data_IF_745296332405
#
_entry.id   IF_745296332405
#
_cell.length_a   1.000
_cell.length_b   1.000
_cell.length_c   1.000
_cell.angle_alpha   90.00
_cell.angle_beta   90.00
_cell.angle_gamma   90.00
#
_symmetry.space_group_name_H-M   'P 1'
#
loop_
_entity.id
_entity.type
_entity.pdbx_description
1 polymer ?
#
# COMPACT_ATOMS: atom_id res chain seq x y z
N UNK A 1 15.00 -15.81 0.94
CA UNK A 1 15.11 -14.74 1.93
C UNK A 1 14.20 -13.57 2.26
N UNK A 2 13.14 -12.96 0.95
CA UNK A 2 12.44 -12.59 0.93
C UNK A 2 11.18 -13.22 1.79
N UNK A 3 10.71 -14.33 1.43
CA UNK A 3 9.64 -15.46 1.61
C UNK A 3 9.63 -15.87 3.31
N UNK A 4 10.80 -15.85 4.03
CA UNK A 4 11.15 -16.30 5.05
C UNK A 4 10.55 -14.70 6.12
N UNK A 5 10.68 -13.93 5.66
CA UNK A 5 10.17 -12.67 5.87
C UNK A 5 8.96 -11.99 5.99
N UNK A 6 8.60 -12.51 4.91
CA UNK A 6 6.93 -11.99 4.47
C UNK A 6 6.30 -12.80 5.03
N UNK A 7 6.65 -14.22 5.08
CA UNK A 7 5.51 -15.19 5.39
C UNK A 7 4.59 -15.13 7.11
N UNK A 8 5.36 -14.53 7.78
CA UNK A 8 4.92 -14.13 9.50
C UNK A 8 3.72 -13.25 9.70
N UNK A 9 4.80 -12.08 8.24
CA UNK A 9 4.05 -11.03 8.35
C UNK A 9 2.34 -10.96 7.72
N UNK A 10 2.26 -11.85 6.54
CA UNK A 10 1.33 -12.32 5.72
C UNK A 10 0.31 -12.84 6.50
N UNK A 11 0.54 -14.20 6.77
CA UNK A 11 -0.11 -15.17 7.90
C UNK A 11 -1.01 -14.22 8.66
N UNK A 12 0.00 -13.65 9.41
CA UNK A 12 -0.80 -12.62 10.43
C UNK A 12 -2.09 -11.55 9.63
N UNK A 13 -1.67 -10.75 8.28
CA UNK A 13 -2.53 -10.31 7.98
C UNK A 13 -3.45 -11.18 7.39
N UNK A 14 -3.89 -12.37 6.35
CA UNK A 14 -4.40 -12.94 6.71
C UNK A 14 -5.55 -13.33 7.53
N UNK A 15 -4.88 -13.78 9.00
CA UNK A 15 -5.77 -13.84 10.05
C UNK A 15 -6.42 -12.52 10.35
N UNK A 16 -5.91 -11.64 10.26
CA UNK A 16 -6.63 -10.49 10.76
C UNK A 16 -7.72 -9.55 9.95
N UNK A 17 -7.63 -9.88 8.25
CA UNK A 17 -8.71 -10.25 7.11
C UNK A 17 -9.53 -11.03 7.04
N UNK A 18 -9.53 -12.39 7.41
CA UNK A 18 -10.21 -12.69 7.48
C UNK A 18 -11.39 -12.90 8.75
N UNK A 19 -11.14 -12.11 10.29
CA UNK A 19 -11.63 -11.75 11.30
C UNK A 19 -12.57 -10.72 10.81
N UNK A 20 -12.21 -9.90 9.76
CA UNK A 20 -13.30 -8.63 9.42
C UNK A 20 -13.52 -9.17 7.84
N UNK A 21 -13.59 -10.27 7.40
CA UNK A 21 -14.14 -10.95 6.08
C UNK A 21 -13.60 -9.62 5.06
N UNK A 22 -12.77 -8.93 4.76
CA UNK A 22 -12.84 -7.63 4.16
C UNK A 22 -12.09 -8.19 3.16
N UNK A 23 -11.29 -9.66 2.56
CA UNK A 23 -10.31 -9.72 1.59
C UNK A 23 -11.65 -10.44 0.10
N UNK A 24 -10.92 -11.02 -0.84
CA UNK A 24 -11.17 -11.85 -1.42
C UNK A 24 -10.46 -13.31 -1.40
N UNK A 25 -9.39 -13.42 -0.74
CA UNK A 25 -8.14 -14.44 -0.80
C UNK A 25 -8.20 -14.90 1.09
N UNK A 26 -7.94 -15.88 1.18
CA UNK A 26 -7.47 -16.69 2.29
C UNK A 26 -6.16 -17.42 2.33
N UNK A 27 -5.97 -17.34 3.48
CA UNK A 27 -4.55 -18.60 3.58
C UNK A 27 -5.10 -20.03 4.13
N UNK A 28 -4.70 -20.69 3.21
CA UNK A 28 -5.01 -22.12 3.67
C UNK A 28 -4.04 -23.11 4.39
N UNK A 29 -3.96 -22.87 5.18
CA UNK A 29 -3.08 -23.71 6.59
C UNK A 29 -2.62 -25.25 5.96
N UNK A 30 -3.82 -26.40 5.21
CA UNK A 30 -3.70 -27.39 5.07
C UNK A 30 -2.88 -27.40 3.55
N UNK A 31 -2.83 -26.64 2.72
CA UNK A 31 -2.28 -26.12 1.47
C UNK A 31 -0.92 -25.65 1.54
N UNK A 32 -0.18 -24.44 2.70
CA UNK A 32 0.22 -23.90 2.76
C UNK A 32 0.28 -23.13 1.42
N UNK A 33 -0.92 -22.05 1.19
CA UNK A 33 -1.22 -21.60 0.19
C UNK A 33 -2.05 -20.43 0.06
N UNK A 34 -2.03 -19.51 -0.55
CA UNK A 34 -3.34 -18.26 -0.85
C UNK A 34 -4.52 -18.98 -1.82
N UNK A 35 -5.33 -19.36 -1.23
CA UNK A 35 -7.07 -19.22 -2.22
C UNK A 35 -7.75 -18.35 -2.05
N UNK A 36 -8.92 -18.51 -3.15
CA UNK A 36 -9.57 -17.75 -2.94
C UNK A 36 -10.64 -17.81 -1.39
N UNK A 37 -11.57 -16.67 -0.91
CA UNK A 37 -11.95 -17.03 -0.17
C UNK A 37 -13.25 -17.60 -0.10
N UNK A 38 -14.62 -17.97 0.42
CA UNK A 38 -15.54 -18.53 0.88
C UNK A 38 -16.28 -17.09 0.10
N UNK A 39 -17.62 -18.28 -0.15
CA UNK A 39 -18.77 -17.27 -1.21
C UNK A 39 -19.39 -16.31 0.03
N UNK A 40 -19.46 -16.72 1.35
CA UNK A 40 -19.72 -15.43 2.11
C UNK A 40 -19.10 -14.02 1.90
N UNK A 41 -17.72 -14.89 2.46
CA UNK A 41 -16.26 -13.36 2.68
C UNK A 41 -16.72 -12.44 1.22
N UNK A 42 -16.64 -13.34 -0.06
CA UNK A 42 -16.74 -12.39 -1.30
C UNK A 42 -18.73 -11.55 -1.23
N UNK A 43 -19.30 -12.19 -1.04
CA UNK A 43 -20.39 -11.00 -1.11
C UNK A 43 -20.42 -10.10 0.55
N UNK A 44 -19.96 -10.15 1.10
CA UNK A 44 -19.90 -9.46 2.77
C UNK A 44 -18.48 -8.68 1.95
N UNK A 45 -17.77 -8.82 1.42
CA UNK A 45 -16.79 -7.37 0.81
C UNK A 45 -17.63 -6.69 0.19
N UNK A 46 -18.15 -7.08 -1.20
CA UNK A 46 -18.70 -7.01 -1.72
C UNK A 46 -20.17 -5.83 -1.18
N UNK A 47 -20.31 -6.09 -0.76
CA UNK A 47 -22.03 -4.93 0.68
C UNK A 47 -20.45 -3.96 1.25
N UNK A 48 -19.51 -4.61 1.92
CA UNK A 48 -18.88 -3.59 1.92
C UNK A 48 -18.22 -2.63 1.38
N UNK A 49 -17.91 -2.89 0.48
CA UNK A 49 -17.06 -2.21 -0.79
C UNK A 49 -18.38 -1.02 -1.24
N UNK A 50 -19.54 -1.40 -1.44
CA UNK A 50 -20.64 -0.21 -1.80
C UNK A 50 -20.71 0.53 0.02
N UNK A 51 -20.50 0.44 1.23
CA UNK A 51 -20.82 0.93 2.26
C UNK A 51 -19.30 2.19 2.47
N UNK A 52 -18.54 1.37 1.63
CA UNK A 52 -17.37 1.93 1.97
C UNK A 52 -17.45 3.79 0.94
N UNK A 53 -17.89 3.58 -0.30
CA UNK A 53 -18.47 3.87 -1.28
C UNK A 53 -19.07 5.59 -0.63
N UNK A 54 -20.35 5.12 0.12
CA UNK A 54 -21.05 6.11 0.81
C UNK A 54 -20.90 6.38 1.71
N UNK A 55 -19.71 6.39 2.47
CA UNK A 55 -18.90 6.89 3.63
C UNK A 55 -17.94 7.52 3.19
N UNK A 56 -17.44 7.42 1.50
CA UNK A 56 -16.43 8.31 1.66
C UNK A 56 -16.86 9.27 0.54
N UNK A 57 -17.98 9.29 0.20
CA UNK A 57 -18.93 10.31 -0.40
C UNK A 57 -19.51 11.55 0.98
N UNK A 58 -20.03 11.05 1.89
CA UNK A 58 -20.83 11.23 3.22
C UNK A 58 -19.05 12.35 3.47
N UNK A 59 -18.21 11.63 4.14
CA UNK A 59 -17.02 12.48 4.29
C UNK A 59 -16.75 13.47 3.52
N UNK A 60 -16.86 13.36 2.02
CA UNK A 60 -16.65 14.65 1.18
C UNK A 60 -17.98 15.79 1.09
N UNK A 61 -19.02 15.22 1.43
CA UNK A 61 -19.99 16.31 1.56
C UNK A 61 -20.00 16.95 2.91
N UNK A 62 -19.56 16.04 4.16
CA UNK A 62 -18.88 16.83 5.27
C UNK A 62 -18.03 17.67 5.50
N UNK A 63 -17.23 17.60 4.67
CA UNK A 63 -15.72 18.34 4.72
C UNK A 63 -16.35 20.04 3.59
N UNK A 64 -17.22 19.46 2.66
CA UNK A 64 -17.65 20.65 1.61
C UNK A 64 -19.06 21.87 2.44
N UNK A 65 -19.67 20.91 3.45
CA UNK A 65 -20.61 21.49 4.39
C UNK A 65 -19.80 22.79 5.45
N UNK A 66 -18.69 22.11 6.02
CA UNK A 66 -17.94 22.26 7.22
C UNK A 66 -17.66 23.86 6.99
N UNK A 67 -18.22 24.29 7.81
CA UNK A 67 -18.07 25.83 8.36
C UNK A 67 -16.43 26.13 9.11
N UNK A 68 -15.55 25.13 9.29
CA UNK A 68 -14.20 24.75 9.78
C UNK A 68 -12.93 25.75 9.23
N UNK A 69 -12.54 26.18 9.81
CA UNK A 69 -11.16 27.16 9.14
C UNK A 69 -10.46 26.07 8.26
N UNK A 70 -9.74 26.49 7.22
CA UNK A 70 -8.77 25.71 6.62
C UNK A 70 -7.81 24.93 7.02
N UNK A 71 -7.42 25.42 8.57
CA UNK A 71 -6.21 24.36 9.26
C UNK A 71 -6.87 23.45 9.82
N UNK A 72 -8.32 23.70 9.91
CA UNK A 72 -9.22 22.52 10.93
C UNK A 72 -9.59 21.53 9.99
N UNK A 73 -9.29 21.78 8.87
CA UNK A 73 -10.03 21.12 7.51
C UNK A 73 -8.96 20.28 6.87
N UNK A 74 -7.98 20.46 7.37
CA UNK A 74 -6.71 19.76 6.76
C UNK A 74 -5.94 18.22 7.18
N UNK A 75 -6.43 18.25 8.62
CA UNK A 75 -5.89 16.70 8.62
C UNK A 75 -7.32 15.62 8.33
N UNK A 76 -8.82 16.00 8.52
CA UNK A 76 -10.02 15.52 7.59
C UNK A 76 -9.93 15.86 6.51
N UNK A 77 -9.51 16.44 5.51
CA UNK A 77 -8.84 16.31 4.19
C UNK A 77 -8.36 15.12 3.77
N UNK A 78 -7.25 15.14 4.73
CA UNK A 78 -6.17 14.03 4.54
C UNK A 78 -6.98 12.75 4.87
N UNK A 79 -7.61 12.60 5.94
CA UNK A 79 -7.98 11.43 5.88
C UNK A 79 -9.14 10.84 5.23
N UNK A 80 -10.29 11.77 4.47
CA UNK A 80 -10.50 11.72 3.34
C UNK A 80 -10.09 10.72 2.07
N UNK A 81 -9.01 11.60 1.81
CA UNK A 81 -8.20 11.41 0.58
C UNK A 81 -7.35 9.89 1.08
N UNK A 82 -6.83 9.86 2.21
CA UNK A 82 -6.25 8.57 2.68
C UNK A 82 -7.92 7.25 2.44
N UNK A 83 -9.37 7.76 2.82
CA UNK A 83 -10.16 6.79 2.61
C UNK A 83 -11.00 6.65 1.25
N UNK A 84 -10.56 7.57 0.11
CA UNK A 84 -10.44 7.30 -0.83
C UNK A 84 -9.70 6.58 -1.49
N UNK A 85 -8.05 6.62 -1.16
CA UNK A 85 -7.12 5.94 -1.69
C UNK A 85 -7.27 4.50 -2.00
N UNK A 86 -7.39 4.45 -0.28
CA UNK A 86 -8.39 2.65 0.49
C UNK A 86 -9.31 2.33 -0.22
N UNK A 87 -10.45 2.86 -0.82
CA UNK A 87 -11.58 2.68 -1.62
C UNK A 87 -11.28 2.52 -2.90
N UNK A 88 -10.45 2.86 -4.02
CA UNK A 88 -9.77 2.53 -5.13
C UNK A 88 -9.35 1.70 -5.13
N UNK A 89 -8.05 1.28 -4.24
CA UNK A 89 -6.95 0.31 -4.55
C UNK A 89 -8.13 -1.12 -4.15
N UNK A 90 -9.46 -0.69 -2.78
CA UNK A 90 -10.24 -1.77 -2.68
C UNK A 90 -11.45 -2.18 -3.81
N UNK A 91 -11.31 -1.46 -5.18
CA UNK A 91 -11.95 -1.54 -6.17
C UNK A 91 -12.30 -3.14 -6.86
N UNK A 92 -12.73 -4.37 -6.15
CA UNK A 92 -12.41 -5.11 -6.57
C UNK A 92 -13.89 -5.83 -6.49
N UNK A 93 -13.86 -6.66 -7.67
CA UNK A 93 -15.22 -7.55 -7.49
C UNK A 93 -15.45 -8.90 -7.37
N UNK A 94 -14.31 -9.51 -7.73
CA UNK A 94 -13.66 -11.02 -7.63
C UNK A 94 -12.19 -10.92 -7.66
N UNK A 95 -11.49 -12.43 -6.68
CA UNK A 95 -10.62 -12.59 -6.72
C UNK A 95 -9.54 -12.55 -8.42
N UNK A 96 -8.70 -12.15 -8.13
CA UNK A 96 -7.82 -11.76 -9.54
C UNK A 96 -6.99 -13.20 -9.49
N UNK A 97 -6.98 -14.38 -9.82
CA UNK A 97 -6.25 -15.36 -10.48
C UNK A 97 -4.59 -14.88 -10.39
N UNK A 98 -4.23 -13.86 -11.02
CA UNK A 98 -2.76 -13.60 -11.20
C UNK A 98 -2.10 -12.86 -10.23
N UNK A 99 -3.16 -12.24 -9.22
CA UNK A 99 -2.76 -12.17 -7.76
C UNK A 99 -2.62 -13.19 -6.66
N UNK A 100 -3.46 -14.36 -6.87
CA UNK A 100 -3.12 -15.50 -6.39
C UNK A 100 -1.98 -16.53 -6.43
N UNK A 101 -1.67 -16.43 -8.15
CA UNK A 101 -0.55 -16.99 -8.76
C UNK A 101 0.74 -16.49 -8.31
N UNK A 102 1.07 -14.96 -7.92
CA UNK A 102 1.66 -14.26 -7.83
C UNK A 102 2.24 -14.57 -6.35
N UNK A 103 1.46 -14.35 -5.23
CA UNK A 103 1.45 -14.80 -4.05
C UNK A 103 2.40 -16.06 -4.02
N UNK A 104 1.67 -16.50 -5.06
CA UNK A 104 1.91 -18.60 -4.61
C UNK A 104 3.56 -18.58 -4.88
N UNK A 105 3.80 -17.91 -6.19
CA UNK A 105 5.28 -17.94 -6.47
C UNK A 105 6.05 -18.02 -5.60
N UNK A 106 5.82 -16.46 -4.63
CA UNK A 106 6.53 -15.38 -3.93
C UNK A 106 6.18 -16.78 -2.94
N UNK A 107 5.62 -17.41 -1.95
CA UNK A 107 5.63 -18.32 -0.82
C UNK A 107 6.30 -19.20 -0.73
N UNK A 108 5.88 -20.32 -2.62
CA UNK A 108 6.45 -21.55 -2.55
C UNK A 108 8.13 -21.19 -3.17
N UNK A 109 8.72 -20.09 -3.28
CA UNK A 109 10.17 -19.69 -3.02
C UNK A 109 11.27 -19.93 -2.01
N UNK A 110 10.28 -20.42 -0.80
CA UNK A 110 11.16 -20.19 0.28
C UNK A 110 11.83 -21.43 0.77
N UNK A 111 11.44 -23.02 0.14
CA UNK A 111 11.72 -24.36 0.42
C UNK A 111 13.06 -24.22 -0.62
N UNK A 112 13.50 -23.56 -1.69
CA UNK A 112 14.75 -23.56 -2.39
C UNK A 112 15.76 -22.85 -2.10
N UNK A 113 15.52 -21.55 -0.72
CA UNK A 113 16.32 -20.32 -1.05
C UNK A 113 17.58 -20.60 0.33
N UNK A 114 16.87 -21.68 1.23
CA UNK A 114 17.67 -22.04 1.97
C UNK A 114 19.60 -22.60 2.17
N UNK A 115 19.98 -23.05 0.54
CA UNK A 115 21.23 -23.61 0.63
C UNK A 115 21.95 -22.62 -0.04
N UNK A 116 21.84 -21.18 -1.01
CA UNK A 116 22.83 -20.62 -1.86
C UNK A 116 22.88 -19.08 -1.44
N UNK A 117 22.31 -18.67 -0.53
CA UNK A 117 22.92 -16.91 -0.06
C UNK A 117 23.01 -16.68 1.39
N UNK A 118 24.51 -17.10 1.94
CA UNK A 118 24.98 -16.50 3.12
C UNK A 118 25.31 -15.17 3.06
N UNK A 119 25.79 -14.32 2.19
CA UNK A 119 26.79 -13.32 2.15
C UNK A 119 26.45 -12.00 1.87
N UNK A 120 25.12 -11.52 1.39
CA UNK A 120 25.26 -10.30 1.35
C UNK A 120 23.84 -9.74 1.17
N UNK A 121 22.91 -10.44 1.68
CA UNK A 121 21.22 -10.07 1.87
C UNK A 121 21.24 -9.32 3.25
N UNK A 122 21.80 -8.98 4.23
CA UNK A 122 21.50 -8.89 5.68
C UNK A 122 20.66 -7.74 5.61
N UNK A 123 21.57 -6.78 5.18
CA UNK A 123 21.11 -5.35 5.00
C UNK A 123 19.75 -4.94 4.80
N UNK A 124 19.64 -5.48 3.29
CA UNK A 124 18.72 -5.32 2.51
C UNK A 124 17.10 -6.51 3.10
N UNK A 125 17.80 -7.35 3.56
CA UNK A 125 16.74 -8.22 4.75
C UNK A 125 15.94 -7.33 6.12
N UNK A 126 17.41 -6.55 6.73
CA UNK A 126 16.25 -5.90 8.06
C UNK A 126 15.51 -4.91 7.86
N UNK A 127 15.78 -4.22 6.10
CA UNK A 127 15.02 -2.81 6.05
C UNK A 127 14.28 -3.58 5.38
N UNK A 128 13.78 -4.41 4.88
CA UNK A 128 12.42 -5.09 4.39
C UNK A 128 12.12 -5.50 5.60
N UNK A 129 12.21 -6.57 6.78
CA UNK A 129 11.27 -7.07 8.12
C UNK A 129 10.95 -5.22 8.26
N UNK A 130 11.86 -4.39 8.89
CA UNK A 130 11.88 -3.35 9.34
C UNK A 130 10.22 -2.64 8.63
N UNK A 131 10.41 -2.28 7.35
CA UNK A 131 9.50 -1.57 6.90
C UNK A 131 7.61 -2.52 6.73
N UNK A 132 7.83 -3.74 6.61
CA UNK A 132 6.84 -4.51 7.17
C UNK A 132 5.87 -4.30 8.38
N UNK A 133 7.03 -4.47 9.42
CA UNK A 133 6.97 -4.11 10.91
C UNK A 133 5.97 -3.28 11.20
N UNK A 134 6.91 -2.01 10.33
CA UNK A 134 6.23 -0.29 10.46
C UNK A 134 5.33 -0.69 10.04
N UNK A 135 4.92 -0.55 9.03
CA UNK A 135 3.53 -0.80 8.21
C UNK A 135 2.54 -1.31 8.76
N UNK A 136 2.87 -2.93 9.03
CA UNK A 136 1.65 -3.61 10.06
C UNK A 136 1.37 -3.14 11.30
N UNK A 137 2.47 -2.32 12.20
CA UNK A 137 2.23 -1.74 13.53
C UNK A 137 1.23 -0.65 13.23
N UNK A 138 1.97 0.43 12.23
CA UNK A 138 0.99 1.68 11.85
C UNK A 138 -0.27 1.43 11.30
N UNK A 139 -0.82 0.00 10.32
CA UNK A 139 -2.09 -0.16 9.83
C UNK A 139 -2.81 -0.81 10.48
N UNK A 140 -2.52 -1.52 11.81
CA UNK A 140 -3.39 -2.51 12.95
C UNK A 140 -3.53 -1.87 14.20
N UNK A 141 -2.13 -1.33 14.56
CA UNK A 141 -1.63 -1.23 16.19
C UNK A 141 -2.15 0.39 16.51
N UNK A 142 -1.57 1.21 15.63
CA UNK A 142 -1.53 2.59 16.00
C UNK A 142 -2.67 3.02 15.25
N UNK A 143 -2.72 3.29 13.61
CA UNK A 143 -4.06 4.59 12.94
C UNK A 143 -5.18 4.21 13.47
N UNK A 144 -5.92 2.61 13.34
CA UNK A 144 -7.59 2.42 13.86
C UNK A 144 -7.48 2.90 15.22
N UNK A 145 -6.91 2.32 16.54
CA UNK A 145 -7.22 3.12 17.79
C UNK A 145 -7.29 4.58 17.80
N UNK A 146 -6.03 5.02 17.24
CA UNK A 146 -5.68 6.50 17.60
C UNK A 146 -6.79 7.37 16.90
N UNK A 147 -7.94 6.65 16.00
CA UNK A 147 -8.94 7.12 15.43
C UNK A 147 -10.08 7.45 16.07
N UNK A 148 -10.13 5.83 16.97
CA UNK A 148 -11.09 5.70 17.64
C UNK A 148 -10.91 6.73 19.39
N UNK A 149 -9.66 6.57 19.73
CA UNK A 149 -9.03 8.09 20.72
C UNK A 149 -9.60 9.29 20.68
N UNK A 150 -9.61 9.70 19.21
CA UNK A 150 -9.59 10.97 18.31
C UNK A 150 -11.10 11.18 18.66
N UNK A 151 -12.09 9.99 18.58
CA UNK A 151 -13.61 10.32 18.34
C UNK A 151 -14.42 10.25 19.52
N UNK A 152 -13.64 9.50 21.02
CA UNK A 152 -13.68 9.72 22.13
C UNK A 152 -13.87 11.11 22.73
N UNK A 153 -12.65 11.69 22.03
CA UNK A 153 -12.80 13.04 22.24
C UNK A 153 -12.76 14.38 21.75
N UNK A 154 -13.10 13.72 20.19
CA UNK A 154 -13.70 14.87 19.24
C UNK A 154 -14.55 14.12 18.35
N UNK A 155 -15.97 13.81 18.70
CA UNK A 155 -17.26 13.08 18.90
C UNK A 155 -17.52 13.85 17.51
N UNK A 156 -17.85 15.04 17.10
CA UNK A 156 -17.69 15.55 15.86
C UNK A 156 -16.71 16.08 14.79
N UNK A 157 -15.78 15.48 15.09
CA UNK A 157 -14.16 16.33 14.25
C UNK A 157 -15.09 15.71 12.85
N UNK A 158 -14.81 16.26 11.76
CA UNK A 158 -15.32 16.66 10.15
C UNK A 158 -14.26 15.43 9.96
N UNK A 159 -13.93 14.63 8.87
CA UNK A 159 -15.39 14.20 7.62
C UNK A 159 -15.68 12.76 8.56
N UNK A 160 -15.69 12.72 10.17
CA UNK A 160 -16.26 11.21 10.50
C UNK A 160 -17.69 11.60 10.70
N UNK A 161 -18.10 10.34 10.31
CA UNK A 161 -19.84 10.55 10.72
C UNK A 161 -20.20 10.89 11.86
N UNK A 162 -19.63 11.06 12.86
CA UNK A 162 -20.24 11.97 13.98
C UNK A 162 -20.50 13.21 13.94
N UNK A 163 -19.84 13.89 12.84
CA UNK A 163 -19.82 15.49 12.88
C UNK A 163 -21.18 15.22 11.61
N UNK A 164 -21.74 14.84 11.26
CA UNK A 164 -23.16 14.78 10.24
C UNK A 164 -24.21 14.16 10.93
N UNK A 165 -24.20 13.19 11.61
CA UNK A 165 -25.28 12.22 12.41
C UNK A 165 -25.14 12.34 14.09
N UNK A 166 -24.75 13.61 14.88
CA UNK A 166 -24.84 13.62 16.23
C UNK A 166 -25.51 15.38 16.30
N UNK A 167 -26.20 15.79 17.10
CA UNK A 167 -26.59 17.01 17.14
C UNK A 167 -25.70 17.77 18.09
N UNK A 168 -25.53 19.39 17.48
CA UNK A 168 -24.21 19.85 18.10
C UNK A 168 -24.06 19.80 19.18
N UNK A 169 -25.15 19.97 20.60
CA UNK A 169 -25.27 19.64 21.73
C UNK A 169 -24.63 18.70 21.61
N UNK A 170 -24.11 17.34 21.58
CA UNK A 170 -23.08 16.23 21.78
C UNK A 170 -21.97 16.43 21.78
N UNK A 171 -21.62 17.48 20.44
CA UNK A 171 -20.19 17.81 19.96
C UNK A 171 -19.45 18.32 21.04
N UNK A 172 -20.32 19.12 22.16
CA UNK A 172 -18.76 19.55 23.38
C UNK A 172 -18.74 18.76 24.29
N UNK A 173 -19.87 17.65 24.66
CA UNK A 173 -20.13 16.85 25.68
C UNK A 173 -19.08 15.43 25.55
N UNK A 174 -18.30 15.30 27.02
CA UNK A 174 -17.25 14.06 26.80
C UNK A 174 -18.50 13.10 26.73
N UNK A 175 -18.01 11.43 26.04
CA UNK A 175 -18.69 10.24 25.97
C UNK A 175 -19.32 10.31 27.41
N UNK A 176 -18.93 9.95 28.08
CA UNK A 176 -19.31 9.50 30.04
C UNK A 176 -20.62 10.35 30.16
N UNK A 177 -20.47 11.65 30.15
CA UNK A 177 -21.91 12.55 30.31
C UNK A 177 -22.95 12.46 29.69
N UNK A 178 -23.06 11.82 28.26
CA UNK A 178 -24.25 11.05 27.09
C UNK A 178 -25.03 10.44 28.17
N UNK A 179 -26.12 10.61 28.66
CA UNK A 179 -26.81 9.73 29.46
C UNK A 179 -28.37 8.97 28.05
N UNK A 180 -28.53 7.49 28.45
CA UNK A 180 -29.80 7.01 27.04
C UNK A 180 -29.13 6.79 26.39
N UNK A 181 -30.24 7.05 25.52
CA UNK A 181 -29.92 6.69 23.83
C UNK A 181 -28.82 7.59 23.05
N UNK A 182 -28.58 8.71 23.41
CA UNK A 182 -27.33 9.05 23.00
C UNK A 182 -26.01 8.87 22.73
N UNK A 183 -25.87 7.81 24.10
CA UNK A 183 -24.40 7.26 24.40
C UNK A 183 -24.59 6.17 24.00
N UNK A 184 -25.95 5.32 23.33
CA UNK A 184 -26.13 3.89 22.67
C UNK A 184 -25.46 4.26 21.07
N UNK A 185 -25.87 5.61 20.60
CA UNK A 185 -25.72 5.90 19.17
C UNK A 185 -24.88 5.97 19.02
N UNK A 186 -23.98 7.41 19.95
CA UNK A 186 -22.30 7.66 19.82
C UNK A 186 -21.58 6.72 19.71
N UNK A 187 -21.83 5.19 20.91
CA UNK A 187 -20.80 4.54 20.76
C UNK A 187 -21.54 3.23 19.43
N UNK A 188 -22.14 3.11 18.55
CA UNK A 188 -22.57 2.28 17.41
C UNK A 188 -21.49 3.45 16.51
N UNK A 189 -21.82 4.86 16.07
CA UNK A 189 -21.17 5.80 15.18
C UNK A 189 -19.18 5.19 15.57
N UNK A 190 -18.80 5.14 17.01
CA UNK A 190 -17.39 4.73 16.69
C UNK A 190 -17.18 3.52 16.54
N UNK A 191 -18.08 2.64 16.73
CA UNK A 191 -17.99 1.08 16.15
C UNK A 191 -17.89 1.31 14.61
N UNK A 192 -18.75 1.53 14.44
CA UNK A 192 -18.62 2.06 12.36
C UNK A 192 -17.52 2.49 11.99
N UNK A 193 -17.00 3.46 12.52
CA UNK A 193 -15.98 4.44 12.35
C UNK A 193 -14.63 3.50 12.27
N UNK A 194 -14.58 2.82 13.54
CA UNK A 194 -13.55 1.68 13.64
C UNK A 194 -13.90 0.80 12.72
N UNK A 195 -14.69 -0.23 12.54
CA UNK A 195 -14.76 -1.11 11.67
C UNK A 195 -14.75 -0.44 9.99
N UNK A 196 -14.95 0.39 9.83
CA UNK A 196 -14.60 1.00 7.74
C UNK A 196 -13.15 1.61 8.16
N UNK A 197 -12.71 1.79 8.82
CA UNK A 197 -11.28 2.59 8.92
C UNK A 197 -10.22 1.32 8.69
N UNK A 198 -10.40 0.41 9.65
CA UNK A 198 -9.55 -0.78 9.71
C UNK A 198 -9.67 -1.72 8.60
N UNK A 199 -11.18 -2.01 8.11
CA UNK A 199 -11.12 -2.45 6.47
C UNK A 199 -10.48 -1.73 5.59
N UNK A 200 -10.47 -0.41 5.50
CA UNK A 200 -9.58 0.66 4.56
C UNK A 200 -8.23 0.15 4.39
N UNK A 201 -7.93 0.56 6.18
CA UNK A 201 -6.31 -0.16 6.16
C UNK A 201 -6.07 -1.72 5.76
N UNK A 202 -6.54 -2.91 6.23
CA UNK A 202 -6.61 -3.99 5.55
C UNK A 202 -6.26 -4.62 3.85
N UNK A 203 -7.38 -3.51 3.27
CA UNK A 203 -7.50 -3.44 2.60
C UNK A 203 -6.10 -3.14 1.39
N UNK A 204 -5.54 -1.92 2.04
CA UNK A 204 -4.86 -1.11 1.19
C UNK A 204 -3.23 -1.89 1.51
N UNK A 205 -3.29 -2.50 2.75
CA UNK A 205 -1.93 -3.14 2.98
C UNK A 205 -1.69 -4.41 2.30
N UNK A 206 -3.13 -5.08 2.21
CA UNK A 206 -3.37 -6.02 1.05
C UNK A 206 -2.72 -5.74 -0.48
N UNK A 207 -2.85 -4.86 -0.76
CA UNK A 207 -2.68 -4.49 -2.23
C UNK A 207 -1.41 -3.97 -2.21
N UNK A 208 -1.05 -3.37 -1.62
CA UNK A 208 -0.21 -2.04 -1.54
C UNK A 208 1.54 -2.97 -0.77
N UNK A 209 1.25 -3.85 -0.19
CA UNK A 209 2.67 -4.30 0.87
C UNK A 209 2.82 -5.51 0.35
N UNK A 210 1.70 -6.90 -0.02
CA UNK A 210 1.82 -8.02 0.20
C UNK A 210 1.28 -8.07 -1.61
N UNK A 211 1.07 -7.48 -2.39
CA UNK A 211 0.96 -7.59 -3.46
C UNK A 211 2.47 -6.81 -4.65
N UNK A 212 1.70 -5.44 -4.17
CA UNK A 212 2.80 -4.74 -5.55
C UNK A 212 4.12 -4.76 -4.60
N UNK A 213 4.29 -4.64 -3.60
CA UNK A 213 6.06 -4.02 -2.66
C UNK A 213 6.16 -5.69 -2.84
N UNK A 214 5.84 -6.65 -2.17
CA UNK A 214 6.28 -8.45 -2.10
C UNK A 214 6.49 -8.92 -3.64
N UNK A 215 5.84 -8.27 -4.42
CA UNK A 215 5.90 -8.84 -5.95
C UNK A 215 7.25 -7.62 -6.82
N UNK A 216 6.88 -6.96 -6.35
CA UNK A 216 8.47 -6.15 -6.92
C UNK A 216 9.73 -6.41 -6.28
N UNK A 217 9.77 -6.48 -5.29
CA UNK A 217 10.95 -6.61 -4.10
C UNK A 217 11.19 -8.58 -4.33
N UNK A 218 10.23 -9.41 -4.44
CA UNK A 218 10.64 -10.84 -4.92
C UNK A 218 11.12 -10.78 -6.56
N UNK A 219 10.68 -10.02 -7.15
CA UNK A 219 11.02 -9.87 -8.69
C UNK A 219 12.49 -9.55 -8.30
N UNK A 220 12.88 -8.07 -7.98
CA UNK A 220 14.32 -7.90 -7.96
C UNK A 220 15.25 -8.91 -6.99
N UNK A 221 14.74 -9.63 -5.99
CA UNK A 221 15.81 -10.70 -5.34
C UNK A 221 16.05 -11.99 -6.36
N UNK A 222 15.01 -12.10 -7.11
CA UNK A 222 14.85 -13.62 -8.17
C UNK A 222 16.12 -12.63 -9.39
N UNK A 223 15.74 -11.69 -9.53
CA UNK A 223 16.57 -11.21 -10.79
C UNK A 223 17.90 -11.17 -10.71
N UNK A 224 18.11 -10.74 -9.42
CA UNK A 224 19.69 -10.56 -8.56
C UNK A 224 20.48 -11.79 -8.76
N UNK A 225 19.73 -12.99 -8.27
CA UNK A 225 19.83 -14.60 -8.20
C UNK A 225 20.36 -15.19 -9.38
N UNK A 226 19.80 -14.44 -10.90
CA UNK A 226 19.90 -15.17 -11.88
C UNK A 226 21.41 -14.52 -12.24
N UNK A 227 21.04 -13.25 -12.02
CA UNK A 227 22.24 -12.32 -12.72
C UNK A 227 23.49 -12.55 -12.01
N UNK A 228 23.92 -13.21 -10.79
CA UNK A 228 24.91 -14.16 -10.64
C UNK A 228 25.50 -15.41 -10.96
N UNK A 229 24.62 -15.80 -12.21
CA UNK A 229 25.24 -17.28 -12.53
C UNK A 229 24.92 -16.40 -14.47
N UNK A 230 26.30 -16.99 -14.77
CA UNK A 230 26.48 -16.31 -16.03
C UNK A 230 25.91 -16.92 -16.93
N UNK A 231 25.00 -16.50 -18.05
CA UNK A 231 24.33 -17.12 -19.12
C UNK A 231 23.51 -18.18 -18.88
N UNK A 232 22.44 -18.18 -18.16
CA UNK A 232 21.09 -19.21 -18.18
C UNK A 232 20.14 -18.72 -19.04
N UNK A 233 20.35 -18.72 -20.24
CA UNK A 233 19.07 -18.60 -20.99
C UNK A 233 17.77 -18.92 -20.49
N UNK A 234 17.83 -20.50 -19.82
CA UNK A 234 16.01 -20.73 -19.18
C UNK A 234 16.18 -19.69 -18.33
N UNK A 235 17.09 -19.34 -17.04
CA UNK A 235 16.52 -19.00 -15.92
C UNK A 235 16.11 -17.59 -16.28
N UNK A 236 16.68 -16.72 -17.66
CA UNK A 236 15.99 -15.29 -18.20
C UNK A 236 14.56 -15.48 -18.38
N UNK A 237 14.32 -16.99 -19.37
CA UNK A 237 13.04 -17.06 -19.86
C UNK A 237 12.24 -17.00 -18.59
N UNK A 238 12.56 -17.63 -17.05
CA UNK A 238 12.08 -17.44 -15.95
C UNK A 238 11.09 -16.62 -15.59
N UNK A 239 12.13 -15.28 -15.35
CA UNK A 239 12.52 -14.09 -15.33
C UNK A 239 11.05 -13.47 -15.87
N UNK A 240 11.06 -13.42 -17.26
CA UNK A 240 10.40 -12.88 -18.55
C UNK A 240 8.87 -13.96 -18.05
N UNK A 241 8.77 -14.81 -17.19
CA UNK A 241 7.58 -15.66 -17.07
C UNK A 241 6.90 -14.76 -15.86
N UNK A 242 7.68 -14.45 -14.90
CA UNK A 242 7.51 -14.08 -13.43
C UNK A 242 7.28 -12.32 -14.03
N UNK A 243 7.56 -11.61 -14.66
CA UNK A 243 7.45 -10.46 -15.15
C UNK A 243 6.29 -10.04 -15.82
N UNK A 244 5.93 -11.56 -16.38
CA UNK A 244 3.91 -11.38 -17.08
C UNK A 244 3.03 -11.57 -15.86
N UNK A 245 3.37 -12.15 -14.98
CA UNK A 245 3.09 -12.40 -13.82
C UNK A 245 2.60 -11.38 -13.18
N UNK A 246 3.43 -10.67 -12.61
CA UNK A 246 3.74 -9.85 -11.55
C UNK A 246 2.80 -8.54 -12.13
N UNK A 247 3.45 -8.14 -13.65
CA UNK A 247 2.28 -6.90 -14.49
C UNK A 247 1.06 -7.61 -14.68
N UNK A 248 0.41 -8.66 -14.92
CA UNK A 248 -0.93 -9.18 -15.05
C UNK A 248 -1.48 -9.06 -13.57
N UNK A 249 -1.06 -8.61 -12.18
CA UNK A 249 -0.87 -8.15 -11.23
C UNK A 249 -1.66 -6.93 -10.29
N UNK A 250 -0.56 -6.35 -11.43
CA UNK A 250 -0.52 -4.74 -10.82
C UNK A 250 -0.37 -3.92 -12.00
N UNK A 251 -0.29 -3.79 -13.11
CA UNK A 251 -0.07 -2.97 -14.26
C UNK A 251 -0.97 -2.19 -14.41
N UNK A 252 -2.19 -2.47 -14.12
CA UNK A 252 -3.63 -1.84 -14.99
C UNK A 252 -4.14 -1.19 -13.57
N UNK A 253 -4.16 -1.58 -11.94
CA UNK A 253 -5.12 -0.63 -11.62
C UNK A 253 -4.15 -0.59 -10.55
N UNK A 254 -3.47 -1.60 -9.36
CA UNK A 254 -2.72 -1.30 -8.39
C UNK A 254 -1.78 -0.39 -8.60
N UNK A 255 -1.17 -0.85 -9.15
CA UNK A 255 -0.06 0.35 -9.67
C UNK A 255 0.12 1.26 -10.26
N UNK A 256 -0.81 2.30 -11.28
CA UNK A 256 -1.14 3.27 -11.20
C UNK A 256 -2.06 4.10 -10.09
N UNK A 257 -2.75 3.61 -9.51
CA UNK A 257 -3.40 3.82 -8.48
C UNK A 257 -2.42 4.37 -7.41
N UNK A 258 -1.12 3.62 -6.91
CA UNK A 258 0.18 3.77 -5.79
C UNK A 258 0.45 4.84 -6.48
N UNK A 259 1.17 4.82 -7.97
CA UNK A 259 1.67 5.59 -8.33
C UNK A 259 0.93 7.15 -7.93
N UNK A 260 0.18 7.33 -8.22
CA UNK A 260 -0.99 8.43 -8.04
C UNK A 260 -1.35 8.83 -6.82
N UNK A 261 -1.42 8.02 -5.47
CA UNK A 261 -1.75 7.81 -4.25
C UNK A 261 -0.97 8.48 -3.15
N UNK A 262 0.46 7.50 -3.44
CA UNK A 262 1.71 7.78 -2.63
C UNK A 262 2.19 9.15 -2.62
N UNK A 263 2.67 9.51 -3.90
CA UNK A 263 3.39 11.42 -3.57
C UNK A 263 2.08 12.08 -3.73
N UNK A 264 1.16 11.90 -3.63
CA UNK A 264 0.14 12.92 -3.82
C UNK A 264 -0.13 12.94 -1.96
N UNK A 265 0.14 11.61 -1.57
CA UNK A 265 -0.29 11.93 0.19
C UNK A 265 1.09 12.01 0.49
N UNK A 266 2.18 11.62 0.36
CA UNK A 266 3.53 12.70 0.44
C UNK A 266 3.42 14.39 0.56
N UNK A 267 3.08 14.67 -0.83
CA UNK A 267 3.02 15.92 -0.58
C UNK A 267 1.82 16.74 0.43
N UNK A 268 0.60 16.37 0.19
CA UNK A 268 -0.07 16.84 0.96
C UNK A 268 -0.05 16.67 2.70
N UNK A 269 1.03 15.48 3.20
CA UNK A 269 0.94 15.50 4.56
C UNK A 269 2.35 16.14 4.99
N UNK A 270 3.11 15.96 4.12
CA UNK A 270 4.75 17.14 4.39
C UNK A 270 4.12 18.36 4.67
N UNK A 271 3.44 19.30 3.46
CA UNK A 271 3.05 20.36 3.47
C UNK A 271 2.08 20.95 4.68
N UNK A 272 0.87 19.88 5.14
CA UNK A 272 0.45 19.54 6.53
C UNK A 272 1.31 19.94 7.71
N UNK A 273 2.35 18.75 7.93
CA UNK A 273 3.01 18.98 8.73
C UNK A 273 4.17 20.13 9.00
N UNK A 274 4.78 20.99 7.93
CA UNK A 274 5.10 21.91 7.95
C UNK A 274 4.13 23.30 8.23
N UNK A 275 2.80 23.64 7.15
CA UNK A 275 2.20 24.75 7.59
C UNK A 275 1.28 24.84 8.68
N UNK A 276 1.08 23.89 9.19
CA UNK A 276 -0.14 23.83 10.01
C UNK A 276 0.43 23.07 11.44
N UNK A 277 1.79 23.36 11.62
CA UNK A 277 2.20 22.49 12.60
C UNK A 277 1.92 23.34 13.68
N UNK A 278 1.63 24.62 14.60
CA UNK A 278 1.48 25.19 15.32
C UNK A 278 -0.13 25.37 15.50
N UNK A 279 -1.09 25.24 14.74
CA UNK A 279 -2.58 25.20 15.02
C UNK A 279 -2.78 23.62 14.76
N UNK A 280 -2.18 22.64 14.39
CA UNK A 280 -2.44 21.27 14.56
C UNK A 280 -2.34 20.60 16.04
N UNK A 281 -3.46 19.76 16.89
CA UNK A 281 -3.38 18.66 18.11
C UNK A 281 -2.10 18.22 17.88
N UNK A 282 -0.97 17.70 18.49
CA UNK A 282 -0.03 17.22 18.86
C UNK A 282 -0.62 15.98 18.14
N UNK A 283 -1.49 15.42 18.77
CA UNK A 283 -1.59 13.35 17.87
C UNK A 283 -2.12 13.83 16.90
N UNK A 284 -2.96 14.88 15.98
CA UNK A 284 -2.82 14.77 14.56
C UNK A 284 -1.81 14.89 13.69
N UNK A 285 -1.04 15.88 14.66
CA UNK A 285 0.39 16.13 13.49
C UNK A 285 1.22 14.96 13.64
N UNK A 286 1.25 14.05 14.71
CA UNK A 286 2.04 12.77 14.75
C UNK A 286 1.87 11.90 14.03
N UNK A 287 0.10 11.45 13.75
CA UNK A 287 -0.43 10.46 12.79
C UNK A 287 0.24 11.16 11.41
N UNK A 288 0.18 12.38 10.97
CA UNK A 288 0.52 13.25 9.95
C UNK A 288 2.02 12.88 8.90
N UNK A 289 2.80 13.13 10.04
CA UNK A 289 4.16 12.73 10.35
C UNK A 289 4.33 11.24 9.71
N UNK A 290 3.32 10.25 10.73
CA UNK A 290 3.46 9.06 10.48
C UNK A 290 3.32 8.79 9.04
N UNK A 291 2.25 9.00 8.58
CA UNK A 291 1.68 9.08 7.22
C UNK A 291 2.85 9.72 6.27
N UNK A 292 3.55 10.83 6.40
CA UNK A 292 4.85 10.84 5.62
C UNK A 292 5.73 10.29 5.32
N UNK A 293 6.29 9.80 6.39
CA UNK A 293 7.25 8.96 5.97
C UNK A 293 6.66 7.94 5.69
N UNK A 294 5.38 7.26 6.13
CA UNK A 294 5.34 6.01 5.54
C UNK A 294 4.42 6.33 4.02
N UNK A 295 4.61 7.28 3.61
CA UNK A 295 4.01 7.51 2.19
C UNK A 295 5.43 7.49 1.20
N UNK A 296 6.26 8.08 1.71
CA UNK A 296 7.91 8.47 1.56
C UNK A 296 8.89 6.92 1.05
N UNK A 297 8.33 6.33 2.15
CA UNK A 297 9.17 4.90 2.31
C UNK A 297 8.90 3.95 1.60
N UNK A 298 7.48 3.81 0.84
CA UNK A 298 6.99 3.60 0.19
C UNK A 298 7.09 3.71 -1.24
N UNK A 299 6.98 5.07 -1.86
CA UNK A 299 7.30 5.36 -2.66
C UNK A 299 8.98 5.14 -3.52
N UNK A 300 9.70 5.32 -2.57
CA UNK A 300 10.84 5.47 -2.60
C UNK A 300 11.71 3.50 -2.74
N UNK A 301 11.23 2.74 -1.60
CA UNK A 301 10.84 0.86 -1.79
C UNK A 301 10.28 0.46 -3.70
N UNK A 302 8.89 0.67 -3.72
CA UNK A 302 8.18 0.02 -5.10
C UNK A 302 9.07 0.60 -6.48
N UNK A 303 9.57 1.67 -6.16
CA UNK A 303 9.94 2.20 -7.60
C UNK A 303 11.62 2.02 -7.49
N UNK A 304 12.35 2.07 -6.69
CA UNK A 304 13.71 1.40 -6.49
C UNK A 304 13.74 0.16 -7.04
N UNK A 305 12.86 -0.61 -6.47
CA UNK A 305 12.99 -1.90 -7.04
C UNK A 305 13.31 -2.53 -8.29
N UNK A 306 11.50 -1.60 -8.77
CA UNK A 306 11.22 -1.82 -10.17
C UNK A 306 12.53 -1.33 -11.19
N UNK A 307 13.64 -0.19 -10.64
CA UNK A 307 14.14 0.57 -11.68
C UNK A 307 15.55 -0.23 -11.27
N UNK A 308 15.99 -1.09 -10.51
CA UNK A 308 16.59 -1.59 -10.58
C UNK A 308 16.99 -2.78 -11.23
N UNK A 309 15.64 -3.71 -11.05
CA UNK A 309 15.46 -4.92 -12.20
C UNK A 309 15.78 -4.74 -13.60
N UNK A 310 15.11 -3.40 -14.16
CA UNK A 310 15.08 -2.58 -15.71
C UNK A 310 16.69 -2.53 -15.56
N UNK A 311 17.33 -1.94 -14.72
CA UNK A 311 18.62 -1.40 -15.48
C UNK A 311 19.62 -3.03 -15.62
N UNK A 312 19.92 -3.54 -14.09
CA UNK A 312 20.14 -4.94 -14.09
C UNK A 312 19.68 -5.97 -15.17
N UNK A 313 18.67 -6.31 -15.46
CA UNK A 313 18.51 -6.66 -16.40
C UNK A 313 18.93 -7.05 -17.77
N UNK A 314 18.81 -5.25 -18.11
CA UNK A 314 19.38 -4.51 -19.15
C UNK A 314 21.11 -4.96 -19.77
N UNK A 315 21.94 -4.31 -18.53
CA UNK A 315 23.49 -5.15 -18.12
C UNK A 315 23.73 -5.76 -18.57
N UNK A 316 22.82 -7.34 -18.02
CA UNK A 316 23.15 -8.73 -18.11
C UNK A 316 22.85 -9.15 -19.65
N UNK A 317 21.74 -8.61 -20.11
CA UNK A 317 21.36 -8.88 -21.82
C UNK A 317 22.37 -8.10 -22.98
N UNK A 318 23.18 -6.96 -22.26
CA UNK A 318 24.11 -6.42 -22.50
C UNK A 318 25.25 -7.40 -22.96
N UNK A 319 25.74 -7.73 -21.46
CA UNK A 319 26.86 -8.86 -21.13
C UNK A 319 26.91 -10.05 -21.86
N UNK A 320 25.45 -10.47 -22.35
CA UNK A 320 25.77 -11.69 -22.76
C UNK A 320 25.68 -11.71 -24.28
N UNK A 321 25.01 -10.30 -24.57
CA UNK A 321 25.73 -10.21 -26.24
C UNK A 321 26.94 -9.70 -26.90
N UNK A 322 27.79 -9.70 -26.05
CA UNK A 322 28.89 -9.33 -26.03
C UNK A 322 29.94 -10.67 -26.03
N UNK A 323 29.32 -11.78 -25.70
CA UNK A 323 29.73 -13.30 -25.07
C UNK A 323 29.67 -14.45 -26.04
N UNK A 324 28.31 -14.40 -26.48
CA UNK A 324 27.80 -14.97 -27.27
C UNK A 324 28.28 -15.36 -28.60
N UNK A 325 28.52 -16.72 -29.21
CA UNK A 325 29.39 -16.50 -30.48
C UNK A 325 28.40 -17.38 -31.59
N UNK A 326 27.32 -18.17 -30.79
CA UNK A 326 26.61 -18.98 -31.83
C UNK A 326 25.55 -18.14 -32.72
N UNK A 327 24.95 -18.29 -33.76
CA UNK A 327 24.31 -17.81 -35.07
C UNK A 327 23.12 -17.76 -34.48
N UNK A 328 22.60 -18.66 -33.76
CA UNK A 328 21.20 -19.13 -33.12
C UNK A 328 21.45 -18.37 -31.67
N UNK A 329 21.79 -18.77 -30.74
CA UNK A 329 22.28 -17.86 -29.81
C UNK A 329 21.90 -16.70 -29.64
N UNK A 330 22.59 -16.00 -30.34
CA UNK A 330 22.53 -14.32 -31.40
C UNK A 330 21.13 -14.12 -31.32
N UNK A 331 21.05 -14.90 -32.24
CA UNK A 331 19.33 -14.37 -32.46
C UNK A 331 18.45 -14.58 -31.65
N UNK A 332 18.35 -15.72 -30.80
CA UNK A 332 17.69 -15.90 -29.43
C UNK A 332 17.59 -14.71 -28.32
N UNK A 333 19.26 -14.14 -28.31
CA UNK A 333 19.19 -13.16 -27.54
C UNK A 333 18.95 -11.91 -27.79
N UNK A 334 18.61 -11.40 -29.27
CA UNK A 334 18.53 -10.63 -29.71
C UNK A 334 17.35 -10.38 -29.54
N UNK A 335 15.83 -11.68 -29.41
CA UNK A 335 14.49 -11.85 -29.28
C UNK A 335 13.95 -11.10 -27.57
N UNK A 336 15.39 -10.78 -26.64
CA UNK A 336 15.07 -10.79 -25.21
C UNK A 336 14.90 -9.36 -24.77
N UNK A 337 14.19 -8.93 -24.36
CA UNK A 337 13.57 -7.33 -23.98
C UNK A 337 14.19 -7.53 -22.58
N UNK A 338 14.79 -6.27 -21.95
CA UNK A 338 15.23 -5.76 -20.47
C UNK A 338 13.80 -6.72 -20.09
N UNK A 339 13.69 -6.60 -18.57
CA UNK A 339 12.87 -6.87 -17.73
C UNK A 339 12.24 -5.74 -17.53
N UNK A 340 10.55 -5.58 -17.24
CA UNK A 340 9.88 -3.93 -16.92
C UNK A 340 9.16 -4.87 -15.79
N UNK A 341 9.02 -3.60 -15.00
CA UNK A 341 7.67 -3.62 -14.04
C UNK A 341 7.16 -2.33 -14.95
N UNK A 342 5.97 -2.78 -15.34
CA UNK A 342 4.65 -2.00 -16.03
C UNK A 342 3.83 -1.37 -15.16
N UNK A 343 3.48 -0.07 -15.95
CA UNK A 343 2.02 0.84 -15.62
C UNK A 343 1.32 1.08 -16.79
N UNK A 344 0.34 0.88 -16.97
CA UNK A 344 -0.49 1.08 -18.36
C UNK A 344 -0.01 0.94 -19.51
N UNK A 345 0.50 1.81 -20.55
CA UNK A 345 1.64 1.78 -21.79
C UNK A 345 3.08 1.85 -21.35
N UNK A 346 2.95 2.12 -20.06
CA UNK A 346 4.50 2.61 -20.12
C UNK A 346 5.45 1.41 -18.84
N UNK A 347 6.92 1.93 -18.46
CA UNK A 347 7.07 1.29 -17.22
C UNK A 347 8.34 2.08 -16.49
N UNK A 348 8.82 1.38 -15.48
CA UNK A 348 9.39 2.54 -14.65
C UNK A 348 11.03 1.90 -14.67
N UNK A 349 11.47 3.38 -15.17
CA UNK A 349 13.18 2.95 -15.69
C UNK A 349 14.02 3.53 -13.85
N UNK A 350 15.21 3.13 -14.26
CA UNK A 350 16.43 3.54 -12.89
C UNK A 350 16.09 4.86 -12.76
N UNK A 351 15.91 5.94 -13.10
CA UNK A 351 16.00 7.36 -12.64
C UNK A 351 13.98 7.79 -12.27
N UNK A 352 13.17 7.37 -12.49
CA UNK A 352 11.43 6.97 -12.01
C UNK A 352 12.09 7.85 -10.71
N UNK A 353 12.30 6.93 -9.52
CA UNK A 353 11.94 7.07 -7.93
C UNK A 353 12.87 8.41 -7.76
N UNK A 354 14.06 8.69 -8.41
CA UNK A 354 14.67 9.94 -8.33
C UNK A 354 13.61 11.62 -9.11
N UNK A 355 12.91 11.40 -9.80
CA UNK A 355 11.88 12.21 -10.90
C UNK A 355 10.73 12.10 -9.45
N UNK A 356 10.03 11.32 -9.54
CA UNK A 356 9.22 10.69 -8.29
C UNK A 356 9.65 11.84 -6.87
N UNK A 357 10.76 11.60 -6.13
CA UNK A 357 11.06 12.42 -5.27
C UNK A 357 11.48 13.78 -5.13
N UNK A 358 12.04 14.22 -6.63
CA UNK A 358 12.44 15.66 -6.68
C UNK A 358 10.79 15.77 -7.33
N UNK A 359 9.67 15.10 -7.57
CA UNK A 359 8.57 16.06 -8.07
C UNK A 359 7.77 16.36 -6.81
N UNK A 360 7.06 15.26 -5.98
CA UNK A 360 7.24 15.93 -4.23
C UNK A 360 7.64 16.83 -3.66
N UNK A 361 8.80 17.17 -3.68
CA UNK A 361 9.70 17.88 -2.85
C UNK A 361 9.46 19.25 -3.89
N UNK A 362 9.58 19.55 -5.05
CA UNK A 362 8.71 20.30 -5.42
C UNK A 362 7.56 20.88 -5.62
N UNK A 363 6.56 20.11 -5.45
CA UNK A 363 4.92 20.53 -5.61
C UNK A 363 4.85 20.57 -3.78
N UNK A 364 5.74 20.42 -2.91
CA UNK A 364 5.71 20.68 -1.46
C UNK A 364 6.44 21.83 -1.33
N UNK A 365 7.30 22.61 -1.91
CA UNK A 365 7.91 23.94 -1.62
C UNK A 365 7.00 24.94 -2.42
N UNK A 366 6.05 24.46 -3.73
CA UNK A 366 5.17 25.31 -4.15
C UNK A 366 3.77 25.32 -3.38
N UNK A 367 3.58 24.70 -3.01
CA UNK A 367 2.14 24.63 -1.73
C UNK A 367 2.69 25.71 -0.25
N UNK A 368 3.89 25.80 -0.31
CA UNK A 368 4.01 25.88 0.81
C UNK A 368 4.44 27.84 0.43
N UNK A 369 5.10 27.76 -0.77
CA UNK A 369 4.98 29.48 -0.95
C UNK A 369 3.74 30.32 -1.42
N UNK A 370 3.00 29.13 -2.18
CA UNK A 370 1.30 29.87 -2.58
C UNK A 370 0.45 30.27 -1.12
N UNK A 371 1.43 29.72 -0.08
CA UNK A 371 0.22 29.57 1.31
C UNK A 371 1.04 30.92 1.81
N UNK A 372 1.83 31.73 1.60
CA UNK A 372 2.65 32.54 2.76
C UNK A 372 1.92 34.13 1.62
N UNK A 373 1.30 33.94 1.00
CA UNK A 373 0.72 35.02 0.26
C UNK A 373 -1.32 34.78 0.53
#
# INVERSE_FOLDING_TARGET
>A
MLSEIILPHLTRHFSIARLNHCLFYEWNPKKNRVTESGKFDKKWSRVMLLVSWGYVLLQIIGLSISSATPAEKIFPATLTYLNIACSFLGFVWSADSANVQLMNIIYWSEKRSREECRGHGKILAVIINLTYSLANFSAYVAFPPAIVVMLVILPCQAPLLGSLLLPRDQCSRPLFQSLGIMLIFRVIVIVVEFIQIYRHVVIAAHYIMYILVSGILYFWEEAIKLLRFPYSMEGYRALQVLETILNASIRFRIFPTVLFLAPTMEILTICACIKYYDATDKIQLVLIAVLAVNATVLNVLYCTGAGIVCRKSGEYLRDMKARVKGKLDKKLLKSYAPLKVRFGSNFMDELTPLIIQQFCTAQTANLLLLSYK
#
